data_IF_696971322134
#
_entry.id   IF_696971322134
#
_cell.length_a   1.000
_cell.length_b   1.000
_cell.length_c   1.000
_cell.angle_alpha   90.00
_cell.angle_beta   90.00
_cell.angle_gamma   90.00
#
_symmetry.space_group_name_H-M   'P 1'
#
loop_
_entity.id
_entity.type
_entity.pdbx_description
1 polymer ?
#
# COMPACT_ATOMS: atom_id res chain seq x y z
N UNK A 1 6.98 20.19 -4.40
CA UNK A 1 6.34 19.49 -5.44
C UNK A 1 5.26 18.45 -5.51
N UNK A 2 4.03 18.26 -5.52
CA UNK A 2 3.54 16.93 -5.09
C UNK A 2 3.04 16.30 -6.58
N UNK A 3 3.48 14.92 -6.64
CA UNK A 3 2.73 14.69 -7.95
C UNK A 3 1.75 13.16 -8.27
N UNK A 4 1.32 13.13 -8.41
CA UNK A 4 -0.20 12.14 -8.74
C UNK A 4 0.08 11.85 -9.51
N UNK A 5 0.07 10.20 -9.40
CA UNK A 5 0.66 9.17 -10.45
C UNK A 5 -1.02 8.46 -11.05
N UNK A 6 -0.62 9.09 -12.08
CA UNK A 6 -1.78 8.05 -12.96
C UNK A 6 -1.67 6.91 -12.84
N UNK A 7 -2.83 6.39 -12.00
CA UNK A 7 -2.48 5.03 -11.68
C UNK A 7 -2.23 4.30 -12.90
N UNK A 8 -2.45 4.21 -14.12
CA UNK A 8 -2.50 2.86 -15.67
C UNK A 8 -0.96 3.08 -15.83
N UNK A 9 0.01 4.23 -15.65
CA UNK A 9 1.46 4.16 -15.87
C UNK A 9 2.64 3.43 -15.43
N UNK A 10 2.30 3.08 -13.83
CA UNK A 10 3.29 2.26 -12.69
C UNK A 10 3.19 1.46 -12.27
N UNK A 11 1.03 1.08 -12.29
CA UNK A 11 0.79 0.14 -11.75
C UNK A 11 0.05 -0.71 -12.30
N UNK A 12 0.77 -2.21 -12.44
CA UNK A 12 -0.06 -3.03 -13.32
C UNK A 12 -1.24 -4.35 -12.88
N UNK A 13 -2.37 -4.02 -13.08
CA UNK A 13 -3.01 -5.68 -12.29
C UNK A 13 -2.14 -6.98 -12.96
N UNK A 14 -2.55 -7.93 -12.38
CA UNK A 14 -2.16 -9.27 -13.07
C UNK A 14 -3.04 -9.30 -13.87
N UNK A 15 -3.17 -10.41 -14.73
CA UNK A 15 -4.10 -10.88 -15.52
C UNK A 15 -5.21 -12.16 -14.92
N UNK A 16 -5.29 -12.21 -13.95
CA UNK A 16 -6.26 -13.27 -12.91
C UNK A 16 -7.34 -12.83 -12.98
N UNK A 17 -8.64 -13.23 -13.21
CA UNK A 17 -9.81 -12.89 -13.40
C UNK A 17 -10.10 -13.16 -11.92
N UNK A 18 -9.58 -13.35 -10.65
CA UNK A 18 -9.69 -14.20 -9.58
C UNK A 18 -9.83 -12.72 -8.64
N UNK A 19 -9.17 -11.74 -8.91
CA UNK A 19 -8.58 -10.55 -8.20
C UNK A 19 -10.33 -9.19 -8.46
N UNK A 20 -10.85 -8.91 -7.44
CA UNK A 20 -11.67 -7.95 -6.93
C UNK A 20 -10.89 -6.61 -7.81
N UNK A 21 -11.31 -6.08 -8.64
CA UNK A 21 -11.37 -4.73 -8.78
C UNK A 21 -10.92 -3.82 -7.81
N UNK A 22 -9.51 -3.17 -7.88
CA UNK A 22 -9.03 -2.38 -7.02
C UNK A 22 -9.62 -0.95 -7.15
N UNK A 23 -10.72 -0.94 -7.12
CA UNK A 23 -11.84 0.51 -6.88
C UNK A 23 -11.48 0.90 -5.45
N UNK A 24 -10.98 0.39 -4.41
CA UNK A 24 -10.82 0.88 -3.07
C UNK A 24 -9.66 1.08 -2.33
N UNK A 25 -8.86 0.90 -3.46
CA UNK A 25 -7.05 1.11 -3.37
C UNK A 25 -6.66 2.46 -4.02
N UNK A 26 -6.89 3.14 -3.22
CA UNK A 26 -5.72 4.73 -3.72
C UNK A 26 -3.88 5.16 -3.46
N UNK A 27 -3.40 5.37 -4.34
CA UNK A 27 -2.10 5.35 -4.20
C UNK A 27 -1.51 7.01 -4.63
N UNK A 28 -0.84 7.00 -3.33
CA UNK A 28 0.27 8.49 -3.46
C UNK A 28 1.69 8.27 -3.38
N UNK A 29 2.51 9.62 -4.41
CA UNK A 29 3.39 9.31 -3.62
C UNK A 29 3.83 10.87 -3.34
N UNK A 30 5.06 10.47 -2.21
CA UNK A 30 5.44 11.73 -1.52
C UNK A 30 7.10 12.04 -1.71
N UNK A 31 7.60 13.08 -2.60
CA UNK A 31 9.06 13.49 -2.72
C UNK A 31 9.50 13.87 -1.23
N UNK A 32 9.92 12.69 -0.82
CA UNK A 32 10.59 13.20 0.61
C UNK A 32 12.64 13.21 0.51
N UNK A 33 12.61 12.22 -0.47
CA UNK A 33 14.41 11.89 -0.82
C UNK A 33 14.92 11.68 0.30
N UNK A 34 14.36 10.49 0.97
CA UNK A 34 15.79 10.12 1.71
C UNK A 34 16.89 8.84 2.03
N UNK A 35 16.84 7.89 1.16
CA UNK A 35 17.19 7.35 0.72
C UNK A 35 17.79 6.61 -0.95
N UNK A 36 18.70 6.10 -1.51
CA UNK A 36 18.96 5.55 -2.49
C UNK A 36 18.93 3.96 -2.87
N UNK A 37 18.37 2.67 -3.86
CA UNK A 37 17.83 1.87 -3.64
C UNK A 37 16.63 1.42 -3.71
N UNK A 38 15.60 2.31 -3.19
CA UNK A 38 14.63 1.75 -2.84
C UNK A 38 13.38 2.78 -2.39
N UNK A 39 12.39 2.52 -1.52
CA UNK A 39 11.30 3.17 -1.34
C UNK A 39 10.39 2.75 0.39
N UNK A 40 10.07 4.18 0.69
CA UNK A 40 9.14 3.86 2.10
C UNK A 40 8.04 3.40 1.11
N UNK A 41 6.92 2.21 1.90
CA UNK A 41 6.35 1.65 1.67
C UNK A 41 5.58 2.40 2.68
N UNK A 42 3.86 3.00 3.01
CA UNK A 42 3.37 3.30 3.84
C UNK A 42 1.86 2.73 3.76
N UNK A 43 1.35 1.92 3.95
CA UNK A 43 -0.19 1.06 3.91
C UNK A 43 -1.07 1.53 4.69
N UNK A 44 -1.92 2.39 4.83
CA UNK A 44 -2.89 3.28 5.22
C UNK A 44 -4.25 2.36 5.37
N UNK A 45 -4.95 2.10 6.65
CA UNK A 45 -5.79 1.35 6.35
C UNK A 45 -7.33 2.28 7.16
N UNK A 46 -8.43 2.22 6.52
CA UNK A 46 -9.57 2.51 7.53
C UNK A 46 -10.06 1.87 8.57
N UNK A 47 -10.44 2.36 9.96
CA UNK A 47 -11.10 1.24 11.29
C UNK A 47 -11.96 0.43 10.52
N UNK A 48 -12.72 0.63 9.86
CA UNK A 48 -13.70 -0.52 9.63
C UNK A 48 -12.87 -2.10 8.53
N UNK A 49 -12.27 -1.19 7.79
CA UNK A 49 -11.46 -2.85 7.21
C UNK A 49 -10.52 -3.21 8.00
N UNK A 50 -10.05 -2.53 8.89
CA UNK A 50 -9.17 -3.47 9.62
C UNK A 50 -9.64 -3.63 11.20
N UNK A 51 -9.91 -5.59 11.03
CA UNK A 51 -10.10 -5.92 12.33
C UNK A 51 -9.72 -6.16 13.70
N UNK A 52 -7.89 -6.23 13.56
CA UNK A 52 -6.79 -6.28 14.52
C UNK A 52 -5.88 -5.62 14.49
N UNK A 53 -5.51 -5.11 13.16
CA UNK A 53 -4.08 -4.13 12.61
C UNK A 53 -3.78 -4.16 11.51
N UNK A 54 -2.58 -3.61 11.33
CA UNK A 54 -1.98 -3.44 9.31
C UNK A 54 -0.49 -4.18 9.74
N UNK A 55 -0.01 -4.69 8.37
CA UNK A 55 1.37 -4.84 8.46
C UNK A 55 2.29 -5.14 7.05
N UNK A 56 3.08 -4.69 6.90
CA UNK A 56 3.94 -4.80 5.72
C UNK A 56 4.99 -6.08 5.62
N UNK A 57 5.12 -7.27 4.97
CA UNK A 57 5.64 -8.20 4.96
C UNK A 57 6.56 -8.29 3.73
N UNK A 58 7.63 -8.27 3.56
CA UNK A 58 9.01 -8.77 2.27
C UNK A 58 8.94 -9.80 2.47
N UNK A 59 8.41 -10.91 1.59
CA UNK A 59 8.55 -12.34 1.28
C UNK A 59 9.44 -12.81 0.52
N UNK A 60 10.67 -11.78 0.34
CA UNK A 60 11.43 -12.30 -0.78
C UNK A 60 11.35 -12.10 -2.33
N UNK A 61 12.18 -12.26 -3.29
CA UNK A 61 12.00 -12.18 -5.03
C UNK A 61 11.06 -11.08 -5.21
N UNK A 62 11.17 -9.95 -4.69
CA UNK A 62 10.64 -8.83 -5.27
C UNK A 62 8.74 -8.77 -4.41
N UNK A 63 8.31 -9.54 -3.74
CA UNK A 63 6.78 -10.16 -3.39
C UNK A 63 6.80 -9.13 -1.69
N UNK A 64 5.77 -8.10 -1.83
CA UNK A 64 5.62 -7.82 -0.61
C UNK A 64 3.99 -7.81 -0.15
N UNK A 65 3.55 -8.01 0.92
CA UNK A 65 2.24 -8.19 1.59
C UNK A 65 1.97 -7.30 2.35
N UNK A 66 0.58 -6.81 2.09
CA UNK A 66 0.13 -6.20 2.78
C UNK A 66 -1.22 -6.20 3.36
N UNK A 67 -0.58 -6.69 4.54
CA UNK A 67 -1.78 -7.41 5.41
C UNK A 67 -2.81 -6.37 6.50
N UNK A 68 -4.35 -6.09 5.94
CA UNK A 68 -5.66 -5.72 7.00
C UNK A 68 -5.87 -6.27 7.82
N UNK A 69 -5.50 -6.66 8.57
CA UNK A 69 -6.33 -7.64 10.01
C UNK A 69 -5.86 -8.34 10.93
N UNK A 70 -3.67 -8.23 11.22
CA UNK A 70 -3.31 -8.91 11.87
C UNK A 70 -2.82 -7.95 12.93
N UNK A 71 -2.43 -8.13 14.61
CA UNK A 71 -2.07 -7.43 15.30
C UNK A 71 -0.92 -6.77 15.36
N UNK A 72 -0.39 -6.14 14.17
CA UNK A 72 -0.06 -5.18 14.62
C UNK A 72 -0.04 -3.39 13.71
N UNK A 73 0.48 -2.59 14.45
CA UNK A 73 0.40 -1.40 13.18
C UNK A 73 0.58 -0.14 14.48
N UNK A 74 0.53 0.84 13.65
CA UNK A 74 0.45 2.30 14.49
C UNK A 74 -0.54 2.82 13.90
N UNK A 75 -1.41 3.86 15.23
CA UNK A 75 -2.51 4.58 15.42
C UNK A 75 -1.83 5.99 14.63
N UNK A 76 -2.93 6.38 13.74
CA UNK A 76 -2.67 7.61 13.59
C UNK A 76 -2.96 8.82 14.10
N UNK A 77 -1.79 9.59 14.76
CA UNK A 77 -2.37 10.99 15.19
C UNK A 77 -3.32 11.94 14.74
N UNK A 78 -4.34 12.41 15.61
CA UNK A 78 -5.60 12.64 15.43
C UNK A 78 -6.28 12.28 14.57
N UNK A 79 -6.44 11.07 14.16
CA UNK A 79 -7.28 10.35 13.21
C UNK A 79 -7.32 8.93 13.63
N UNK A 80 -8.60 8.97 14.57
CA UNK A 80 -8.70 7.69 15.33
C UNK A 80 -9.30 6.31 14.20
N UNK A 81 -9.75 7.11 13.20
CA UNK A 81 -10.30 6.34 12.19
C UNK A 81 -9.44 5.67 11.27
N UNK A 82 -8.12 5.89 11.26
CA UNK A 82 -6.89 5.22 10.60
C UNK A 82 -5.67 4.81 10.93
N UNK A 83 -5.05 3.58 10.99
CA UNK A 83 -4.00 2.81 10.98
C UNK A 83 -3.32 2.90 10.08
N UNK A 84 -1.66 2.46 9.72
CA UNK A 84 -1.11 2.65 8.73
C UNK A 84 0.24 1.76 9.74
N UNK A 85 1.23 1.24 8.60
CA UNK A 85 2.12 0.52 8.76
C UNK A 85 3.29 1.32 7.58
N UNK A 86 4.27 1.24 7.82
CA UNK A 86 5.87 1.51 7.16
C UNK A 86 6.46 0.78 7.13
N UNK A 87 7.42 0.43 5.99
CA UNK A 87 8.71 0.13 5.34
C UNK A 87 9.32 -0.23 4.70
N UNK A 88 11.13 0.08 4.67
CA UNK A 88 11.71 0.12 3.82
C UNK A 88 11.43 -0.77 2.20
N UNK A 89 10.79 -0.37 1.48
CA UNK A 89 11.05 -1.56 0.53
C UNK A 89 12.42 -1.38 -0.41
N UNK A 90 13.54 -1.99 -0.64
CA UNK A 90 14.44 -2.40 -1.69
C UNK A 90 14.02 -2.62 -3.53
N UNK A 91 14.80 -2.32 -4.24
CA UNK A 91 14.60 -2.57 -5.55
C UNK A 91 15.49 -3.89 -5.70
N UNK A 92 14.39 -4.68 -5.88
CA UNK A 92 15.10 -6.30 -6.85
C UNK A 92 16.17 -6.19 -7.73
N UNK A 93 17.32 -6.92 -7.05
CA UNK A 93 18.59 -6.97 -8.12
C UNK A 93 18.80 -7.28 -9.28
N UNK A 94 17.57 -8.30 -9.67
CA UNK A 94 17.07 -9.02 -10.75
C UNK A 94 16.42 -8.71 -12.10
N UNK A 95 15.99 -7.50 -11.64
CA UNK A 95 14.90 -6.50 -12.91
C UNK A 95 13.32 -7.14 -12.45
N UNK A 96 13.33 -8.24 -11.68
CA UNK A 96 12.09 -8.60 -11.12
C UNK A 96 10.83 -7.16 -11.03
N UNK A 97 9.35 -7.95 -11.26
CA UNK A 97 8.66 -6.39 -10.58
C UNK A 97 9.02 -6.67 -9.38
N UNK A 98 8.30 -5.92 -8.45
CA UNK A 98 7.89 -5.48 -7.04
C UNK A 98 6.36 -5.70 -7.16
N UNK A 99 5.91 -6.81 -6.77
CA UNK A 99 4.35 -7.31 -6.37
C UNK A 99 3.90 -7.11 -4.89
N UNK A 100 2.95 -6.18 -5.23
CA UNK A 100 1.95 -5.89 -3.72
C UNK A 100 0.81 -6.57 -4.14
N UNK A 101 0.75 -7.33 -2.59
CA UNK A 101 -0.71 -8.14 -2.57
C UNK A 101 -1.08 -7.61 -1.45
N UNK A 102 -2.79 -6.98 -1.59
CA UNK A 102 -3.07 -6.47 -0.24
C UNK A 102 -3.97 -7.92 0.13
N UNK A 103 -4.36 -8.12 1.28
CA UNK A 103 -4.58 -9.40 2.01
C UNK A 103 -5.60 -9.31 3.53
N UNK A 104 -6.63 -9.85 3.24
CA UNK A 104 -7.67 -9.45 4.45
C UNK A 104 -8.07 -10.93 5.39
N UNK A 105 -8.25 -11.07 6.89
CA UNK A 105 -8.40 -11.87 7.22
C UNK A 105 -10.25 -12.48 6.72
N UNK A 106 -10.06 -13.72 6.13
CA UNK A 106 -11.22 -14.37 6.18
C UNK A 106 -11.87 -15.03 7.33
N UNK A 107 -12.91 -16.04 6.86
CA UNK A 107 -13.62 -16.98 8.37
C UNK A 107 -12.08 -18.10 8.90
N UNK A 108 -12.46 -18.49 9.70
CA UNK A 108 -11.47 -19.88 10.29
C UNK A 108 -9.76 -19.43 10.46
N UNK A 109 -9.37 -18.11 9.99
CA UNK A 109 -8.00 -18.00 10.09
C UNK A 109 -7.43 -18.13 8.47
N UNK A 110 -7.80 -17.60 7.86
CA UNK A 110 -7.80 -18.01 6.34
C UNK A 110 -7.33 -16.38 6.05
N UNK A 111 -6.46 -16.35 4.94
CA UNK A 111 -6.52 -15.01 4.60
C UNK A 111 -6.76 -15.18 3.23
N UNK A 112 -7.43 -13.86 2.73
CA UNK A 112 -8.05 -13.37 1.39
C UNK A 112 -7.18 -12.53 0.36
N UNK A 113 -6.60 -12.65 -0.65
CA UNK A 113 -6.08 -11.55 -1.68
C UNK A 113 -7.12 -10.78 -2.08
N UNK A 114 -7.60 -9.66 -1.67
CA UNK A 114 -8.41 -9.13 -2.30
C UNK A 114 -7.65 -7.40 -3.35
N UNK A 115 -6.50 -7.59 -3.42
CA UNK A 115 -5.78 -6.65 -4.58
C UNK A 115 -4.52 -7.08 -4.96
N UNK A 116 -4.16 -7.04 -6.19
CA UNK A 116 -2.74 -7.26 -6.48
C UNK A 116 -2.77 -5.79 -7.41
N UNK A 117 -0.74 -6.05 -7.23
CA UNK A 117 -0.60 -4.88 -8.37
C UNK A 117 1.24 -5.09 -8.41
N UNK A 118 1.27 -4.77 -9.90
CA UNK A 118 2.79 -5.04 -10.13
C UNK A 118 3.75 -3.87 -9.98
N UNK A 119 4.69 -3.39 -9.77
CA UNK A 119 5.69 -2.02 -10.14
C UNK A 119 6.54 -2.47 -10.99
N UNK A 120 6.74 -2.59 -11.90
CA UNK A 120 7.56 -2.78 -12.97
C UNK A 120 8.82 -2.18 -13.02
N UNK A 121 10.09 -2.84 -13.09
CA UNK A 121 11.47 -2.79 -13.14
C UNK A 121 11.61 -0.74 -13.93
N UNK A 122 11.25 -0.73 -14.52
CA UNK A 122 11.18 0.49 -15.71
C UNK A 122 10.68 1.49 -14.83
N UNK A 123 9.78 1.26 -13.81
CA UNK A 123 9.40 2.60 -13.02
C UNK A 123 9.96 2.91 -11.85
N UNK A 124 11.33 1.77 -11.44
CA UNK A 124 11.73 2.01 -10.48
C UNK A 124 12.48 3.92 -9.83
N UNK A 125 12.90 3.82 -10.88
CA UNK A 125 13.54 5.05 -10.70
C UNK A 125 12.52 6.02 -10.73
N UNK A 126 10.92 6.23 -10.70
CA UNK A 126 9.84 7.08 -9.88
C UNK A 126 9.54 7.06 -8.78
N UNK A 127 10.25 6.14 -7.73
CA UNK A 127 9.86 5.64 -6.80
C UNK A 127 11.47 5.86 -5.48
N UNK A 128 12.26 5.57 -6.21
CA UNK A 128 13.55 5.90 -5.84
C UNK A 128 13.99 6.98 -4.95
N UNK A 129 13.94 6.42 -3.66
CA UNK A 129 13.84 7.98 -2.32
C UNK A 129 12.42 7.91 -1.95
N UNK A 130 11.37 7.72 -2.55
CA UNK A 130 10.20 8.54 -2.20
C UNK A 130 9.68 7.46 -1.06
N UNK A 131 8.40 7.99 -1.17
CA UNK A 131 7.41 7.47 -0.26
C UNK A 131 6.12 7.40 -0.92
N UNK A 132 5.88 5.98 -0.91
CA UNK A 132 4.79 5.03 -1.49
C UNK A 132 3.61 5.47 -0.82
N UNK A 133 2.48 5.49 -0.23
CA UNK A 133 1.10 5.55 0.35
C UNK A 133 0.11 4.88 -0.26
N UNK A 134 -0.08 3.42 0.07
CA UNK A 134 -1.51 2.94 -0.15
C UNK A 134 -2.18 3.24 0.56
N UNK A 135 -3.37 3.46 0.43
CA UNK A 135 -4.88 3.89 0.93
C UNK A 135 -5.68 2.51 0.90
N UNK A 136 -6.47 2.60 1.96
CA UNK A 136 -7.14 0.89 1.40
C UNK A 136 -8.60 1.04 2.41
N UNK A 137 -9.59 1.10 1.73
CA UNK A 137 -10.72 1.43 2.79
C UNK A 137 -11.58 0.01 2.28
N UNK A 138 -12.87 -0.52 3.47
CA UNK A 138 -13.85 -1.20 2.97
C UNK A 138 -14.44 -1.11 1.99
N UNK A 139 -14.45 -2.08 1.13
CA UNK A 139 -15.47 -2.44 -0.16
C UNK A 139 -17.14 -1.17 -0.10
N UNK A 140 -16.92 -0.42 -1.24
CA UNK A 140 -17.66 0.33 -0.94
C UNK A 140 -17.40 1.95 -0.10
N UNK A 141 -16.95 1.97 1.00
CA UNK A 141 -16.86 3.30 1.77
C UNK A 141 -16.14 4.10 0.65
N UNK A 142 -15.20 4.23 -0.17
CA UNK A 142 -14.63 4.88 -1.36
C UNK A 142 -14.00 5.92 -0.20
N UNK A 143 -13.58 5.33 1.18
CA UNK A 143 -13.10 6.62 2.27
C UNK A 143 -12.37 7.60 1.77
N UNK A 144 -11.05 7.28 1.14
CA UNK A 144 -9.71 7.73 0.52
C UNK A 144 -9.84 8.33 -0.69
N UNK A 145 -11.02 8.09 -1.44
CA UNK A 145 -11.69 8.60 -2.24
C UNK A 145 -11.49 10.07 -2.51
N UNK A 146 -11.60 10.50 -1.17
CA UNK A 146 -11.41 12.51 -0.69
C UNK A 146 -10.85 12.46 -0.45
N UNK A 147 -10.13 13.32 -1.01
CA UNK A 147 -8.82 13.73 -0.68
C UNK A 147 -7.73 14.20 0.91
N UNK A 148 -9.08 14.87 1.05
CA UNK A 148 -8.76 15.58 2.23
C UNK A 148 -9.13 13.76 3.64
N UNK A 149 -9.84 13.10 3.33
CA UNK A 149 -9.54 12.13 4.11
C UNK A 149 -7.74 11.04 3.91
N UNK A 150 -7.05 11.18 2.92
CA UNK A 150 -6.24 10.76 2.90
C UNK A 150 -4.66 11.15 3.92
N UNK A 151 -4.72 10.87 5.22
CA UNK A 151 -3.78 11.68 5.98
C UNK A 151 -2.45 11.28 5.25
N UNK A 152 -1.28 12.07 5.49
CA UNK A 152 0.10 12.17 4.85
C UNK A 152 1.03 12.44 6.35
N UNK A 153 2.50 12.34 6.14
CA UNK A 153 3.53 12.06 7.01
C UNK A 153 2.71 12.99 8.53
N UNK A 154 2.59 14.28 8.34
CA UNK A 154 2.34 14.74 10.04
C UNK A 154 1.16 14.82 10.90
N UNK A 155 0.40 13.33 10.07
CA UNK A 155 -0.39 12.89 11.02
C UNK A 155 -0.64 11.90 11.10
N UNK A 156 0.57 10.78 10.22
CA UNK A 156 1.02 9.67 10.78
C UNK A 156 1.99 9.80 11.51
N UNK A 157 3.31 10.65 11.73
CA UNK A 157 4.21 10.34 12.60
C UNK A 157 4.51 11.50 13.68
#
# INVERSE_FOLDING_TARGET
MELFINKSKIFTQPQNNDVQSMNDVSFYLVNEKEKKGGFIVCFVVQKKAWNRQIEIQNTGDGNVDLWAGESKGIDAKGDANVKFDYKWCSFPTNAKPIRFMINKPKSLGLMETIGQFDILSAHFHQLDGRTLYIYYSMDNEKYFKVEQNRPKKVILY
#
